data_IF_818901680788
#
_entry.id   IF_818901680788
#
_cell.length_a   1.000
_cell.length_b   1.000
_cell.length_c   1.000
_cell.angle_alpha   90.00
_cell.angle_beta   90.00
_cell.angle_gamma   90.00
#
_symmetry.space_group_name_H-M   'P 1'
#
loop_
_entity.id
_entity.type
_entity.pdbx_description
1 polymer ?
#
# COMPACT_ATOMS: atom_id res chain seq x y z
N UNK A 1 9.79 5.97 64.54
CA UNK A 1 11.13 5.31 63.86
C UNK A 1 10.76 6.03 61.94
N UNK A 2 11.49 6.52 61.66
CA UNK A 2 12.02 6.77 60.15
C UNK A 2 11.52 5.79 59.25
N UNK A 3 11.06 5.74 58.11
CA UNK A 3 11.87 6.59 56.66
C UNK A 3 10.64 6.76 55.43
N UNK A 4 11.04 8.19 55.36
CA UNK A 4 10.47 8.64 53.78
C UNK A 4 11.38 8.52 52.84
N UNK A 5 11.00 8.24 51.59
CA UNK A 5 12.21 8.84 50.29
C UNK A 5 10.93 9.89 49.73
N UNK A 6 12.00 11.33 49.12
CA UNK A 6 11.61 11.80 47.96
C UNK A 6 12.35 12.12 47.18
N UNK A 7 11.97 12.23 46.20
CA UNK A 7 12.57 12.50 44.56
C UNK A 7 11.37 13.38 43.71
N UNK A 8 11.40 14.81 44.23
CA UNK A 8 10.40 15.52 43.33
C UNK A 8 11.53 15.95 42.01
N UNK A 9 11.10 15.64 40.85
CA UNK A 9 11.03 16.10 39.74
C UNK A 9 9.26 15.75 38.82
N UNK A 10 8.60 17.34 39.33
CA UNK A 10 7.65 17.07 38.11
C UNK A 10 6.78 16.33 37.23
N UNK A 11 5.74 15.57 37.09
CA UNK A 11 4.99 16.02 35.63
C UNK A 11 4.09 14.82 36.47
N UNK A 12 3.01 15.54 36.60
CA UNK A 12 1.66 14.96 37.05
C UNK A 12 1.16 13.90 35.54
N UNK A 13 1.21 12.60 36.17
CA UNK A 13 0.44 11.51 35.01
C UNK A 13 -0.79 11.60 35.55
N UNK A 14 -1.49 12.20 34.73
CA UNK A 14 -2.95 12.67 33.99
C UNK A 14 -3.14 11.37 33.30
N UNK A 15 -3.84 10.22 33.82
CA UNK A 15 -4.29 9.08 33.27
C UNK A 15 -5.53 9.83 32.46
N UNK A 16 -4.62 10.18 31.41
CA UNK A 16 -6.50 11.54 30.81
C UNK A 16 -7.01 9.88 30.25
N UNK A 17 -8.19 9.86 30.63
CA UNK A 17 -8.95 8.63 30.70
C UNK A 17 -10.11 9.19 28.96
N UNK A 18 -9.70 8.15 27.89
CA UNK A 18 -9.95 8.66 26.33
C UNK A 18 -11.57 8.15 26.39
N UNK A 19 -12.05 9.71 25.48
CA UNK A 19 -13.24 9.83 25.37
C UNK A 19 -13.53 9.03 24.43
N UNK A 20 -15.43 9.00 23.97
CA UNK A 20 -15.70 7.66 23.10
C UNK A 20 -15.09 7.90 21.73
N UNK A 21 -14.82 9.89 22.05
CA UNK A 21 -15.14 10.22 20.54
C UNK A 21 -13.59 10.16 19.72
N UNK A 22 -12.31 9.66 20.70
CA UNK A 22 -10.97 9.62 20.57
C UNK A 22 -10.81 8.11 20.14
N UNK A 23 -12.03 7.53 20.53
CA UNK A 23 -11.60 5.77 20.59
C UNK A 23 -12.47 5.31 18.94
N UNK A 24 -13.39 6.40 18.35
CA UNK A 24 -13.82 6.40 17.21
C UNK A 24 -13.13 7.06 16.31
N UNK A 25 -12.23 8.17 16.34
CA UNK A 25 -11.30 8.38 15.56
C UNK A 25 -10.07 7.49 15.36
N UNK A 26 -9.30 7.06 16.51
CA UNK A 26 -8.46 6.18 16.36
C UNK A 26 -9.00 4.65 15.29
N UNK A 27 -10.25 4.11 15.45
CA UNK A 27 -11.22 3.35 14.73
C UNK A 27 -11.00 3.60 12.99
N UNK A 28 -11.19 5.02 12.76
CA UNK A 28 -11.00 5.52 11.56
C UNK A 28 -10.07 5.78 11.13
N UNK A 29 -8.67 5.97 11.94
CA UNK A 29 -7.77 6.01 11.59
C UNK A 29 -6.95 4.88 10.91
N UNK A 30 -7.50 3.39 11.77
CA UNK A 30 -7.00 1.82 11.40
C UNK A 30 -7.50 1.63 10.09
N UNK A 31 -8.79 1.98 9.70
CA UNK A 31 -9.39 2.11 8.38
C UNK A 31 -8.67 2.60 7.49
N UNK A 32 -8.85 3.97 7.41
CA UNK A 32 -7.76 4.69 6.58
C UNK A 32 -6.47 4.46 6.27
N UNK A 33 -5.73 3.35 7.04
CA UNK A 33 -4.56 2.90 7.32
C UNK A 33 -4.62 1.63 5.87
N UNK A 34 -5.79 1.25 6.68
CA UNK A 34 -6.03 -0.30 5.61
C UNK A 34 -6.43 0.52 4.34
N UNK A 35 -7.00 1.30 4.13
CA UNK A 35 -7.39 1.67 2.36
C UNK A 35 -6.61 2.25 2.24
N UNK A 36 -5.06 2.46 2.66
CA UNK A 36 -4.22 3.06 2.01
C UNK A 36 -3.57 1.73 1.22
N UNK A 37 -3.34 0.85 2.49
CA UNK A 37 -2.59 -0.51 1.87
C UNK A 37 -3.01 -1.08 1.10
N UNK A 38 -4.69 -1.20 1.15
CA UNK A 38 -4.94 -2.19 -0.22
C UNK A 38 -5.15 -0.95 -2.03
N UNK A 39 -4.86 0.08 -1.68
CA UNK A 39 -4.87 0.82 -2.70
C UNK A 39 -3.24 0.88 -3.25
N UNK A 40 -2.50 0.35 -2.24
CA UNK A 40 -1.40 0.50 -2.69
C UNK A 40 -0.76 -0.74 -3.73
N UNK A 41 -1.41 -1.89 -2.93
CA UNK A 41 -1.55 -3.19 -3.33
C UNK A 41 -2.43 -3.41 -4.88
N UNK A 42 -3.36 -2.47 -4.58
CA UNK A 42 -4.18 -2.47 -6.52
C UNK A 42 -3.66 -1.72 -6.85
N UNK A 43 -2.21 -0.67 -6.56
CA UNK A 43 -1.19 0.12 -7.76
C UNK A 43 -0.60 -0.82 -8.28
N UNK A 44 0.12 -1.41 -7.53
CA UNK A 44 1.51 -2.36 -8.22
C UNK A 44 0.73 -3.81 -8.89
N UNK A 45 -0.33 -4.35 -8.25
CA UNK A 45 -0.62 -5.65 -9.32
C UNK A 45 -1.06 -4.47 -10.56
N UNK A 46 -1.63 -3.15 -10.10
CA UNK A 46 -1.60 -2.24 -12.00
C UNK A 46 -0.62 -2.09 -12.83
N UNK A 47 0.75 -2.08 -12.02
CA UNK A 47 1.75 -1.49 -12.56
C UNK A 47 2.19 -3.32 -13.38
N UNK A 48 2.03 -4.14 -12.80
CA UNK A 48 2.18 -5.99 -13.40
C UNK A 48 1.91 -6.30 -14.31
N UNK A 49 0.23 -5.41 -14.35
CA UNK A 49 -0.48 -5.89 -15.55
C UNK A 49 -0.27 -5.42 -16.58
N UNK A 50 0.11 -4.58 -16.68
CA UNK A 50 0.95 -3.41 -17.31
C UNK A 50 1.62 -3.92 -18.22
N UNK A 51 2.58 -4.74 -18.05
CA UNK A 51 3.86 -6.05 -18.61
C UNK A 51 2.84 -6.93 -19.63
N UNK A 52 1.87 -6.92 -19.18
CA UNK A 52 1.01 -8.18 -19.83
C UNK A 52 -0.06 -7.58 -20.90
N UNK A 53 -0.17 -6.39 -21.31
CA UNK A 53 -1.16 -5.69 -22.10
C UNK A 53 -0.48 -4.74 -23.11
N UNK A 54 -1.27 -4.94 -24.51
CA UNK A 54 -0.62 -3.71 -25.09
C UNK A 54 -1.68 -2.70 -24.88
N UNK A 55 -1.01 -1.46 -23.98
CA UNK A 55 -1.73 -0.30 -24.39
C UNK A 55 -2.72 0.02 -22.85
N UNK A 56 -2.69 1.10 -22.12
CA UNK A 56 -3.32 1.07 -20.77
C UNK A 56 -4.87 1.25 -20.66
N UNK A 57 -5.42 1.90 -21.94
CA UNK A 57 -7.11 1.83 -22.15
C UNK A 57 -7.28 0.62 -22.36
N UNK A 58 -8.40 0.25 -21.64
CA UNK A 58 -9.06 -0.72 -21.74
C UNK A 58 -10.68 -0.19 -21.21
N UNK A 59 -12.00 0.05 -22.42
CA UNK A 59 -13.16 0.53 -22.15
C UNK A 59 -14.17 -0.68 -21.18
N UNK A 60 -13.94 -2.24 -21.91
CA UNK A 60 -14.60 -3.14 -21.43
C UNK A 60 -14.45 -3.36 -20.04
N UNK A 61 -13.09 -3.37 -19.64
CA UNK A 61 -12.53 -3.55 -18.07
C UNK A 61 -13.07 -2.36 -17.35
N UNK A 62 -12.40 -1.11 -17.28
CA UNK A 62 -13.49 -0.10 -16.85
C UNK A 62 -14.47 -0.34 -16.36
N UNK A 63 -15.69 -0.14 -17.29
CA UNK A 63 -16.68 -0.94 -17.57
C UNK A 63 -16.97 -1.57 -16.74
N UNK A 64 -16.83 -2.97 -16.48
CA UNK A 64 -17.08 -4.17 -15.99
C UNK A 64 -16.67 -3.91 -14.00
N UNK A 65 -15.72 -3.12 -13.85
CA UNK A 65 -15.27 -2.47 -12.74
C UNK A 65 -16.40 -1.89 -11.94
N UNK A 66 -17.13 -0.93 -12.85
CA UNK A 66 -17.62 0.28 -12.53
C UNK A 66 -19.01 -0.07 -12.03
N UNK A 67 -19.58 -1.40 -13.03
CA UNK A 67 -20.64 -2.47 -12.79
C UNK A 67 -20.87 -3.24 -11.51
N UNK A 68 -19.54 -3.44 -11.03
CA UNK A 68 -19.27 -4.25 -9.66
C UNK A 68 -19.10 -3.86 -8.81
N UNK A 69 -18.33 -2.17 -8.94
CA UNK A 69 -18.98 -1.43 -8.00
C UNK A 69 -19.91 -1.21 -7.07
N UNK A 70 -20.92 -1.02 -9.11
CA UNK A 70 -22.45 -0.10 -8.40
C UNK A 70 -23.27 -1.45 -7.36
N UNK A 71 -22.75 -2.73 -8.00
CA UNK A 71 -23.78 -3.71 -7.36
C UNK A 71 -23.23 -4.18 -6.13
N UNK A 72 -22.00 -3.76 -5.79
CA UNK A 72 -21.50 -3.63 -4.40
C UNK A 72 -22.05 -2.91 -3.79
N UNK A 73 -22.53 -1.67 -3.48
CA UNK A 73 -22.56 -0.62 -3.20
C UNK A 73 -24.19 -0.92 -2.52
N UNK A 74 -23.86 -1.09 -1.12
CA UNK A 74 -25.05 -1.11 -0.27
C UNK A 74 -24.90 -0.46 0.99
N UNK A 75 -26.13 0.20 1.60
CA UNK A 75 -26.27 0.86 2.88
C UNK A 75 -25.88 2.60 2.73
N UNK A 76 -24.28 2.85 3.91
CA UNK A 76 -24.25 4.16 3.60
C UNK A 76 -23.59 4.66 2.72
N UNK A 77 -23.15 4.12 1.39
CA UNK A 77 -22.06 4.34 0.23
C UNK A 77 -22.97 4.62 -0.65
N UNK A 78 -23.33 5.68 -1.34
CA UNK A 78 -24.12 5.69 -2.63
C UNK A 78 -23.62 5.53 -3.51
N UNK A 79 -24.50 5.02 -4.97
CA UNK A 79 -23.91 4.22 -6.20
C UNK A 79 -22.96 5.96 -6.67
N UNK A 80 -23.07 6.68 -6.49
CA UNK A 80 -22.53 7.79 -6.70
C UNK A 80 -21.22 8.24 -6.29
N UNK A 81 -20.98 7.68 -5.26
CA UNK A 81 -19.66 8.37 -4.42
C UNK A 81 -18.96 7.02 -4.63
N UNK A 82 -19.22 5.71 -5.06
CA UNK A 82 -18.50 4.50 -5.00
C UNK A 82 -18.01 4.95 -6.70
N UNK A 83 -19.11 5.35 -7.41
CA UNK A 83 -18.38 5.24 -8.64
C UNK A 83 -17.42 6.63 -8.87
N UNK A 84 -17.57 7.79 -8.25
CA UNK A 84 -16.60 8.55 -8.12
C UNK A 84 -15.31 8.27 -7.54
N UNK A 85 -15.09 7.55 -6.49
CA UNK A 85 -13.94 7.44 -5.81
C UNK A 85 -13.25 6.18 -6.63
N UNK A 86 -14.37 5.31 -7.45
CA UNK A 86 -13.67 4.29 -8.04
C UNK A 86 -12.80 4.65 -9.51
N UNK A 87 -13.77 5.80 -9.83
CA UNK A 87 -13.58 6.64 -10.97
C UNK A 87 -11.90 7.24 -11.06
N UNK A 88 -11.97 8.31 -9.75
CA UNK A 88 -10.34 8.99 -9.73
C UNK A 88 -9.15 7.55 -9.56
N UNK A 89 -9.87 6.30 -8.60
CA UNK A 89 -8.65 5.23 -8.53
C UNK A 89 -8.34 4.51 -9.77
N UNK A 90 -9.25 4.53 -10.38
CA UNK A 90 -8.94 4.19 -11.83
C UNK A 90 -7.71 4.93 -12.82
N UNK A 91 -8.38 6.01 -13.02
CA UNK A 91 -7.58 7.34 -13.47
C UNK A 91 -6.36 7.74 -12.80
N UNK A 92 -6.13 7.27 -11.39
CA UNK A 92 -4.73 7.59 -11.06
C UNK A 92 -3.98 6.00 -11.45
N UNK A 93 -4.40 5.11 -10.86
CA UNK A 93 -4.27 3.83 -11.94
C UNK A 93 -3.31 4.02 -13.46
N UNK A 94 -4.52 3.99 -14.21
CA UNK A 94 -4.01 4.69 -15.43
C UNK A 94 -2.77 5.17 -15.44
N UNK A 95 -2.67 6.90 -15.03
CA UNK A 95 -1.48 7.83 -15.13
C UNK A 95 -0.09 7.09 -14.37
N UNK A 96 -0.47 5.95 -13.73
CA UNK A 96 0.87 5.44 -12.82
C UNK A 96 1.43 4.10 -14.07
N UNK A 97 0.58 4.18 -14.99
CA UNK A 97 0.47 2.75 -16.28
C UNK A 97 1.29 3.48 -17.20
N UNK A 98 0.93 4.70 -17.51
CA UNK A 98 1.18 5.53 -18.47
C UNK A 98 2.45 6.01 -18.47
N UNK A 99 3.07 6.66 -17.06
CA UNK A 99 4.42 6.84 -16.67
C UNK A 99 5.29 6.32 -16.84
N UNK A 100 6.79 6.19 -16.89
CA UNK A 100 7.74 5.45 -17.42
C UNK A 100 8.50 5.08 -16.30
N UNK A 101 7.37 4.62 -15.58
CA UNK A 101 8.09 3.58 -14.42
C UNK A 101 8.97 2.76 -13.84
N UNK A 102 10.17 2.48 -14.10
CA UNK A 102 10.97 1.02 -13.54
C UNK A 102 10.81 0.06 -12.09
N UNK A 103 10.43 -0.95 -12.39
CA UNK A 103 10.25 -1.44 -11.22
C UNK A 103 11.01 -2.44 -10.78
N UNK A 104 10.95 -2.71 -9.05
CA UNK A 104 12.26 -3.07 -9.17
C UNK A 104 11.39 -4.58 -7.98
N UNK A 105 11.46 -5.85 -7.99
CA UNK A 105 11.34 -6.58 -6.80
C UNK A 105 12.42 -6.71 -5.83
N UNK A 106 11.72 -7.67 -4.67
CA UNK A 106 12.61 -7.62 -3.34
C UNK A 106 11.55 -8.42 -2.53
N UNK A 107 12.23 -9.42 -2.19
CA UNK A 107 11.87 -10.52 -1.09
C UNK A 107 11.26 -9.62 0.03
N UNK A 108 9.92 -9.73 0.68
CA UNK A 108 9.29 -9.41 1.78
C UNK A 108 7.93 -8.61 1.16
N UNK A 109 8.11 -7.88 3.00
CA UNK A 109 6.65 -6.91 2.90
C UNK A 109 7.60 -5.48 2.90
N UNK A 110 6.50 -4.47 2.07
CA UNK A 110 7.09 -2.64 2.76
C UNK A 110 7.58 -2.74 3.93
N UNK A 111 8.42 -2.09 4.06
CA UNK A 111 9.24 -1.65 5.09
C UNK A 111 10.47 -2.87 5.46
N UNK A 112 10.66 -3.98 5.11
CA UNK A 112 11.45 -4.43 4.88
C UNK A 112 12.71 -4.31 4.60
N UNK A 113 14.07 -4.68 5.32
CA UNK A 113 15.37 -4.47 4.93
C UNK A 113 16.05 -4.49 3.40
N UNK A 114 15.29 -5.41 2.93
CA UNK A 114 15.20 -5.24 1.27
C UNK A 114 14.71 -4.29 0.43
N UNK A 115 13.29 -3.41 0.80
CA UNK A 115 12.96 -2.35 0.31
C UNK A 115 14.10 -1.28 0.26
N UNK A 116 14.71 -1.01 1.83
CA UNK A 116 15.56 -0.07 1.71
C UNK A 116 16.78 0.18 1.05
N UNK A 117 16.84 -1.57 0.87
CA UNK A 117 18.32 -1.35 -0.08
C UNK A 117 18.07 -1.35 -1.81
N UNK A 118 16.88 -1.80 -1.92
CA UNK A 118 16.40 -1.33 -3.47
C UNK A 118 15.95 0.19 -3.61
N UNK A 119 15.84 0.96 -3.00
CA UNK A 119 15.34 2.55 -3.07
C UNK A 119 16.77 2.69 -2.52
N UNK A 120 17.70 2.46 -1.97
CA UNK A 120 19.16 2.80 -1.64
C UNK A 120 20.28 2.71 -2.89
N UNK A 121 20.09 1.65 -3.91
CA UNK A 121 20.26 1.40 -5.48
C UNK A 121 20.17 2.17 -6.11
N UNK A 122 18.41 2.26 -6.08
CA UNK A 122 18.09 3.70 -7.36
C UNK A 122 16.42 3.86 -6.56
N UNK A 123 16.68 5.38 -6.50
CA UNK A 123 15.66 5.68 -5.61
C UNK A 123 14.06 6.31 -6.46
N UNK A 124 15.15 6.15 -7.96
CA UNK A 124 13.28 6.27 -8.97
C UNK A 124 12.62 4.82 -9.26
N UNK A 125 13.03 4.01 -8.76
CA UNK A 125 12.60 2.73 -8.96
C UNK A 125 11.80 2.81 -8.02
N UNK A 126 10.70 1.75 -8.64
CA UNK A 126 9.05 1.54 -7.41
C UNK A 126 9.04 0.38 -7.11
N UNK A 127 9.84 0.03 -5.88
CA UNK A 127 9.93 -1.65 -5.07
C UNK A 127 8.47 -2.12 -4.94
N UNK A 128 8.20 -3.39 -5.36
CA UNK A 128 7.57 -4.23 -5.39
C UNK A 128 7.83 -5.69 -4.71
N UNK A 129 7.27 -5.82 -3.59
CA UNK A 129 7.03 -7.03 -2.42
C UNK A 129 6.59 -7.90 -3.39
N UNK A 130 7.88 -8.82 -3.27
CA UNK A 130 7.51 -10.29 -3.66
C UNK A 130 7.37 -11.48 -2.34
N UNK A 131 6.85 -12.31 -2.68
CA UNK A 131 6.45 -13.56 -1.32
C UNK A 131 7.87 -13.77 -0.86
N UNK A 132 8.38 -14.92 -2.24
CA UNK A 132 9.49 -15.52 -2.24
C UNK A 132 10.53 -15.18 -3.03
N UNK A 133 11.92 -15.65 -2.57
CA UNK A 133 13.12 -15.13 -3.65
C UNK A 133 12.70 -15.58 -4.91
N UNK A 134 11.96 -16.81 -5.34
CA UNK A 134 11.82 -17.45 -6.24
C UNK A 134 10.69 -16.42 -7.33
N UNK A 135 9.95 -16.10 -6.23
CA UNK A 135 9.01 -15.08 -7.39
C UNK A 135 9.50 -13.55 -7.80
N UNK A 136 10.80 -13.19 -6.93
CA UNK A 136 11.48 -11.89 -7.60
C UNK A 136 12.06 -12.60 -9.09
N UNK A 137 13.29 -13.41 -8.70
CA UNK A 137 13.86 -14.41 -10.16
C UNK A 137 12.41 -14.10 -11.28
N UNK A 138 11.75 -15.10 -10.95
CA UNK A 138 10.49 -15.30 -12.33
C UNK A 138 10.08 -14.22 -12.98
N UNK A 139 9.64 -13.39 -11.66
CA UNK A 139 8.88 -11.68 -12.07
C UNK A 139 9.93 -11.17 -13.01
N UNK A 140 11.01 -10.95 -12.60
CA UNK A 140 12.61 -11.01 -13.63
C UNK A 140 12.40 -11.08 -15.03
N UNK A 141 12.68 -12.80 -14.90
CA UNK A 141 12.31 -13.43 -16.08
C UNK A 141 11.82 -13.36 -17.17
N UNK A 142 10.21 -13.01 -16.63
CA UNK A 142 8.55 -13.11 -17.39
C UNK A 142 8.96 -11.74 -17.73
N UNK A 143 9.82 -10.26 -17.44
CA UNK A 143 9.73 -9.50 -17.94
C UNK A 143 8.60 -8.89 -16.99
N UNK A 144 7.78 -8.86 -15.84
CA UNK A 144 7.16 -8.04 -14.70
C UNK A 144 7.53 -7.09 -14.55
N UNK A 145 8.62 -7.39 -13.62
CA UNK A 145 9.86 -6.51 -13.75
C UNK A 145 10.94 -6.36 -13.84
N UNK A 146 11.87 -4.90 -14.06
CA UNK A 146 12.25 -4.59 -14.57
C UNK A 146 14.11 -5.15 -14.06
N UNK A 147 13.70 -5.11 -12.60
CA UNK A 147 15.28 -5.57 -11.68
C UNK A 147 14.51 -6.43 -10.83
N UNK A 148 15.44 -7.15 -9.95
CA UNK A 148 15.40 -7.97 -8.88
C UNK A 148 16.54 -7.24 -7.54
N UNK A 149 16.23 -7.32 -6.59
CA UNK A 149 17.20 -7.35 -5.13
C UNK A 149 16.96 -8.13 -4.42
N UNK A 150 17.99 -9.45 -4.50
CA UNK A 150 18.08 -10.44 -3.24
C UNK A 150 19.78 -10.19 -2.50
N UNK A 151 19.43 -10.80 -1.79
CA UNK A 151 20.87 -10.83 -0.41
C UNK A 151 21.62 -11.84 -0.86
N UNK A 152 22.87 -11.27 -0.77
CA UNK A 152 24.08 -12.54 -0.97
C UNK A 152 24.67 -13.05 0.14
N UNK A 153 23.97 -12.89 1.11
CA UNK A 153 24.24 -14.16 2.22
C UNK A 153 22.72 -14.33 2.77
N UNK A 154 22.01 -14.55 2.33
CA UNK A 154 20.58 -15.37 3.29
C UNK A 154 21.10 -16.10 4.60
N UNK A 155 20.85 -15.97 5.77
CA UNK A 155 20.98 -17.05 6.94
C UNK A 155 19.57 -17.72 6.78
#
# INVERSE_FOLDING_TARGET
MRIFYYSNREGGGCTVRETEIEKLRRRIDLIDWRILQLLNERMEIALKVRKHKQGVFDPERERTVLENVRQASRNLITEHFSQAIFGTIMEESKRLQEAPITLIGFQGEHGAFSEVAALSYHRNLVPIPCREFKDVFEEVENGALDYGIVPVENS
#
